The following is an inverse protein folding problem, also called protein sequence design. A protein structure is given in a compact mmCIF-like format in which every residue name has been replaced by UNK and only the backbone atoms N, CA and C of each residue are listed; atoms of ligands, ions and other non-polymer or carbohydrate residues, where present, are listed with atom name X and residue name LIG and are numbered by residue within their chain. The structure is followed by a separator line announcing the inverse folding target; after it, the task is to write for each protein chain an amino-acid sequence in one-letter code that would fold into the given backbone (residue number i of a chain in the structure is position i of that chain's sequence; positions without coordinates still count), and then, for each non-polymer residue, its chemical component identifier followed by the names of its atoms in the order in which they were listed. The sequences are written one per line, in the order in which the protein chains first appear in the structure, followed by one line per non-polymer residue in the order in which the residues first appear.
data_IF_744073148089
#
_entry.id   IF_744073148089
#
_cell.length_a   1.000
_cell.length_b   1.000
_cell.length_c   1.000
_cell.angle_alpha   90.00
_cell.angle_beta   90.00
_cell.angle_gamma   90.00
#
_symmetry.space_group_name_H-M   'P 1'
#
loop_
_entity.id
_entity.type
_entity.pdbx_description
1 polymer ?
#
# COMPACT_ATOMS: atom_id res chain seq x y z
N UNK A 1 3.88 -12.45 -0.65
CA UNK A 1 4.97 -12.08 -1.74
C UNK A 1 6.31 -12.00 -1.26
N UNK A 2 6.84 -10.94 -0.54
CA UNK A 2 7.70 -10.84 0.24
C UNK A 2 8.77 -12.49 0.11
N UNK A 3 8.56 -13.10 0.64
CA UNK A 3 9.18 -14.49 0.76
C UNK A 3 8.76 -15.15 -0.60
N UNK A 4 7.98 -15.28 -1.44
CA UNK A 4 8.22 -15.92 -2.72
C UNK A 4 9.30 -14.86 -3.41
N UNK A 5 9.37 -13.95 -2.93
CA UNK A 5 10.60 -12.90 -3.84
C UNK A 5 12.05 -13.19 -3.24
N UNK A 6 12.16 -14.00 -2.51
CA UNK A 6 13.23 -14.37 -1.59
C UNK A 6 13.62 -13.76 -0.99
N UNK A 7 13.16 -12.72 -0.28
CA UNK A 7 13.81 -11.57 0.32
C UNK A 7 14.37 -12.08 1.64
N UNK A 8 15.02 -11.70 2.00
CA UNK A 8 15.33 -11.91 3.56
C UNK A 8 14.74 -11.95 4.67
N UNK A 9 14.94 -12.64 5.49
CA UNK A 9 13.69 -12.64 6.89
C UNK A 9 13.47 -11.05 7.23
N UNK A 10 14.78 -10.01 7.26
CA UNK A 10 14.17 -8.71 7.84
C UNK A 10 13.25 -8.11 6.88
N UNK A 11 13.36 -8.33 6.06
CA UNK A 11 12.81 -7.15 4.79
C UNK A 11 10.88 -8.08 4.67
N UNK A 12 11.46 -9.67 5.33
CA UNK A 12 9.77 -10.32 4.94
C UNK A 12 9.18 -10.02 6.55
N UNK A 13 10.14 -9.71 7.63
CA UNK A 13 9.29 -8.71 8.52
C UNK A 13 9.17 -7.32 8.68
N UNK A 14 9.79 -6.86 8.27
CA UNK A 14 9.28 -5.12 7.24
C UNK A 14 8.35 -4.75 6.28
N UNK A 15 8.14 -5.81 5.72
CA UNK A 15 6.89 -6.30 4.74
C UNK A 15 5.78 -6.50 5.67
N UNK A 16 5.59 -7.39 6.82
CA UNK A 16 4.76 -7.91 7.27
C UNK A 16 4.40 -6.31 7.92
N UNK A 17 5.21 -5.88 8.98
CA UNK A 17 5.36 -4.82 9.90
C UNK A 17 4.25 -3.54 8.94
N UNK A 18 4.75 -3.07 7.65
CA UNK A 18 4.60 -2.28 6.76
C UNK A 18 3.00 -2.50 6.70
N UNK A 19 2.47 -3.59 6.42
CA UNK A 19 1.11 -4.45 5.94
C UNK A 19 0.56 -3.81 7.37
N UNK A 20 1.06 -4.22 8.27
CA UNK A 20 0.19 -3.76 9.63
C UNK A 20 -0.19 -2.48 10.50
N UNK A 21 0.98 -1.79 9.51
CA UNK A 21 0.90 -0.28 9.66
C UNK A 21 0.59 0.69 8.84
N UNK A 22 0.17 0.45 7.37
CA UNK A 22 0.27 1.33 6.40
C UNK A 22 -1.33 2.40 6.72
N UNK A 23 -1.80 1.67 7.86
CA UNK A 23 -3.24 2.87 7.59
C UNK A 23 -2.95 3.82 9.02
N UNK A 24 -1.99 3.78 10.08
CA UNK A 24 -1.84 4.22 11.27
C UNK A 24 -2.02 5.52 11.31
N UNK A 25 -1.56 6.49 10.25
CA UNK A 25 -2.15 7.75 10.13
C UNK A 25 -3.68 8.02 9.99
N UNK A 26 -4.65 7.24 10.19
CA UNK A 26 -5.72 7.77 10.07
C UNK A 26 -6.39 7.82 11.32
N UNK A 27 -4.99 8.12 12.16
CA UNK A 27 -5.79 8.38 13.52
C UNK A 27 -5.78 9.93 13.61
N UNK A 28 -4.94 10.66 12.71
CA UNK A 28 -4.93 12.04 12.28
C UNK A 28 -6.01 12.83 11.43
N UNK A 29 -6.68 11.64 11.04
CA UNK A 29 -7.93 12.10 10.23
C UNK A 29 -9.08 12.09 10.63
N UNK A 30 -9.82 13.64 10.31
CA UNK A 30 -10.91 13.53 11.64
C UNK A 30 -12.08 12.95 10.84
N UNK A 31 -12.79 12.13 12.16
CA UNK A 31 -13.96 10.98 11.83
C UNK A 31 -15.13 11.15 11.16
N UNK A 32 -15.41 12.58 10.75
CA UNK A 32 -15.91 12.53 10.19
C UNK A 32 -15.99 12.88 8.48
N UNK A 33 -14.75 12.31 8.37
CA UNK A 33 -14.37 12.36 6.54
C UNK A 33 -13.96 10.71 6.63
N UNK A 34 -13.52 9.95 7.75
CA UNK A 34 -13.58 8.57 7.71
C UNK A 34 -14.72 7.92 7.28
N UNK A 35 -15.75 8.51 7.90
CA UNK A 35 -17.29 7.58 7.63
C UNK A 35 -18.11 8.25 6.89
N UNK A 36 -17.70 9.42 5.52
CA UNK A 36 -18.16 9.74 4.93
C UNK A 36 -18.34 8.81 3.29
N UNK A 37 -19.94 9.12 3.09
CA UNK A 37 -20.11 8.39 1.96
C UNK A 37 -19.98 9.78 0.92
N UNK A 38 -18.45 9.77 -0.04
CA UNK A 38 -18.59 10.28 -0.83
C UNK A 38 -17.80 11.70 -0.51
N UNK A 39 -16.36 11.51 -0.48
CA UNK A 39 -15.87 13.51 -0.12
C UNK A 39 -15.85 13.88 -1.14
N UNK A 40 -16.01 15.31 -0.88
CA UNK A 40 -15.49 16.48 -1.78
C UNK A 40 -14.03 16.11 -2.18
N UNK A 41 -13.47 17.23 -3.32
CA UNK A 41 -12.21 17.32 -3.73
C UNK A 41 -11.14 17.79 -2.64
N UNK A 42 -11.47 18.67 -1.57
CA UNK A 42 -11.16 19.50 -0.59
C UNK A 42 -10.74 18.45 0.46
N UNK A 43 -11.52 17.24 0.92
CA UNK A 43 -12.11 16.80 1.89
C UNK A 43 -11.25 15.36 1.59
N UNK A 44 -11.15 15.41 0.12
CA UNK A 44 -9.93 13.94 -0.27
C UNK A 44 -8.82 14.37 -0.24
N UNK A 45 -8.76 15.51 -0.28
CA UNK A 45 -7.24 16.11 -0.27
C UNK A 45 -6.72 16.21 1.07
N UNK A 46 -7.45 16.43 2.02
CA UNK A 46 -7.51 15.88 3.60
C UNK A 46 -7.12 14.78 3.76
N UNK A 47 -7.83 13.73 3.56
CA UNK A 47 -7.95 12.60 3.58
C UNK A 47 -6.79 11.98 3.03
N UNK A 48 -5.98 12.09 2.03
CA UNK A 48 -4.48 11.93 1.43
C UNK A 48 -3.71 11.71 2.60
N UNK A 49 -3.67 12.72 3.37
CA UNK A 49 -2.74 13.19 4.34
C UNK A 49 -2.63 11.82 5.18
N UNK A 50 -3.23 11.07 5.18
CA UNK A 50 -3.09 10.00 6.42
C UNK A 50 -1.98 9.12 5.99
N UNK A 51 -1.34 8.87 5.04
CA UNK A 51 0.22 8.28 4.29
C UNK A 51 1.29 9.44 5.25
N UNK A 52 1.27 10.52 4.88
CA UNK A 52 2.35 11.04 5.52
C UNK A 52 1.95 11.13 6.59
N UNK A 53 1.34 11.44 7.78
CA UNK A 53 0.73 11.80 8.88
C UNK A 53 1.23 9.85 9.31
N UNK A 54 0.80 8.91 8.65
CA UNK A 54 1.39 7.71 9.09
C UNK A 54 3.45 7.51 9.30
N UNK A 55 3.85 8.24 8.02
CA UNK A 55 5.38 8.07 7.59
C UNK A 55 5.77 9.00 9.17
N UNK A 56 5.21 10.24 9.51
CA UNK A 56 5.99 10.89 10.36
C UNK A 56 4.99 10.19 11.87
N UNK A 57 4.49 9.67 12.25
CA UNK A 57 3.88 8.49 13.60
C UNK A 57 5.29 7.59 13.79
N UNK A 58 5.49 6.79 12.25
CA UNK A 58 6.24 6.06 12.41
C UNK A 58 7.94 6.18 12.56
N UNK A 59 8.51 7.46 11.80
CA UNK A 59 9.36 7.95 11.64
C UNK A 59 9.85 8.08 13.20
N UNK A 60 9.25 8.40 14.17
CA UNK A 60 10.03 9.02 15.64
C UNK A 60 10.44 8.25 16.31
N UNK A 61 10.42 6.72 15.44
CA UNK A 61 11.36 5.76 16.29
C UNK A 61 12.67 5.88 15.80
N UNK A 62 13.37 6.89 15.08
CA UNK A 62 14.31 6.93 14.42
C UNK A 62 15.09 5.97 14.40
N UNK A 63 14.90 4.27 14.25
CA UNK A 63 15.67 3.27 13.92
C UNK A 63 15.49 3.23 12.83
N UNK A 64 16.54 2.43 11.77
CA UNK A 64 16.88 2.19 10.62
C UNK A 64 15.29 0.90 9.81
N UNK A 65 15.26 0.00 10.64
CA UNK A 65 13.73 -0.72 10.51
C UNK A 65 12.73 0.35 10.56
N UNK A 66 12.64 1.27 11.69
CA UNK A 66 11.28 2.46 11.27
C UNK A 66 11.44 3.18 10.15
N UNK A 67 12.26 3.53 9.61
CA UNK A 67 12.63 5.00 8.17
C UNK A 67 12.20 3.76 7.17
N UNK A 68 12.92 2.46 7.38
CA UNK A 68 12.22 1.64 6.12
C UNK A 68 10.39 1.50 6.10
N UNK A 69 9.67 1.06 6.98
CA UNK A 69 8.73 0.92 7.19
C UNK A 69 7.70 2.15 7.09
N UNK A 70 8.43 3.22 7.43
CA UNK A 70 7.75 4.74 7.42
C UNK A 70 7.57 4.68 5.44
N UNK A 71 9.04 4.60 4.83
CA UNK A 71 8.76 4.87 3.31
C UNK A 71 7.79 4.05 2.82
N UNK A 72 7.47 2.89 3.03
CA UNK A 72 6.32 1.74 2.82
C UNK A 72 5.18 2.14 2.95
N UNK A 73 4.90 2.95 4.36
CA UNK A 73 3.68 3.60 4.75
C UNK A 73 3.39 4.59 3.75
N UNK A 74 4.57 5.66 3.27
CA UNK A 74 4.30 6.70 2.66
C UNK A 74 3.50 6.58 1.54
N UNK A 75 4.25 5.49 0.99
CA UNK A 75 4.31 5.34 -0.60
C UNK A 75 3.62 4.25 -1.18
N UNK A 76 2.38 3.58 -0.32
CA UNK A 76 1.90 2.53 -0.68
C UNK A 76 0.57 2.57 -1.50
N UNK A 77 0.29 4.11 -2.06
CA UNK A 77 -0.86 4.52 -2.50
C UNK A 77 -0.09 5.45 -4.02
N UNK A 78 0.87 5.14 -3.76
CA UNK A 78 1.50 5.27 -5.42
C UNK A 78 1.50 3.93 -6.14
N UNK A 79 0.93 4.68 -7.59
CA UNK A 79 0.35 3.43 -8.43
C UNK A 79 2.07 3.23 -9.11
N UNK A 80 2.12 2.16 -9.67
CA UNK A 80 3.35 2.00 -10.58
C UNK A 80 3.55 2.82 -11.91
N UNK A 81 2.94 3.19 -12.16
CA UNK A 81 2.84 4.17 -13.62
C UNK A 81 2.73 5.90 -13.32
N UNK A 82 2.84 6.26 -11.73
CA UNK A 82 3.06 7.18 -11.38
C UNK A 82 1.80 7.86 -11.36
N UNK A 83 0.47 7.62 -11.57
CA UNK A 83 -1.03 8.27 -11.30
C UNK A 83 -1.20 7.60 -10.12
N UNK A 84 -0.30 7.65 -8.96
CA UNK A 84 -1.25 7.20 -7.75
C UNK A 84 -1.28 8.83 -6.85
N UNK A 85 -1.24 8.95 -5.97
CA UNK A 85 -1.13 9.56 -4.89
C UNK A 85 0.19 10.21 -3.83
N UNK A 86 0.71 10.73 -3.73
CA UNK A 86 1.29 11.68 -2.31
C UNK A 86 2.23 12.75 -3.90
N UNK A 87 3.21 12.04 -4.27
CA UNK A 87 4.36 12.81 -5.27
C UNK A 87 4.49 12.21 -6.25
N UNK A 88 3.60 11.03 -6.99
CA UNK A 88 3.74 11.18 -8.47
C UNK A 88 4.83 10.33 -8.69
N UNK A 89 5.61 9.70 -7.77
CA UNK A 89 7.11 8.28 -8.03
C UNK A 89 6.72 7.47 -9.19
N UNK A 90 6.99 6.97 -9.50
CA UNK A 90 7.04 5.80 -10.32
C UNK A 90 8.13 4.40 -10.52
N UNK A 91 7.73 2.93 -10.57
CA UNK A 91 8.39 2.28 -11.37
C UNK A 91 9.13 1.42 -9.94
N UNK A 92 10.43 1.93 -10.28
CA UNK A 92 11.37 1.40 -9.05
C UNK A 92 12.07 2.01 -8.43
N UNK A 93 11.40 3.84 -8.16
CA UNK A 93 11.20 4.65 -7.17
C UNK A 93 10.56 4.70 -6.24
N UNK A 94 8.91 3.60 -6.37
CA UNK A 94 8.53 3.45 -5.19
C UNK A 94 9.17 2.33 -4.86
N UNK A 95 9.70 2.35 -3.11
CA UNK A 95 9.81 1.79 -2.19
C UNK A 95 9.35 0.21 -2.62
N UNK A 96 10.43 -0.81 -2.59
CA UNK A 96 9.44 -2.28 -3.17
C UNK A 96 8.65 -2.69 -1.79
N UNK A 97 9.02 -2.58 -0.68
CA UNK A 97 8.08 -2.53 0.67
C UNK A 97 6.65 -2.18 0.15
N UNK A 98 6.68 -0.86 -0.30
CA UNK A 98 5.23 0.01 -0.26
C UNK A 98 4.16 -0.44 -1.94
N UNK A 99 5.24 -1.39 -2.84
CA UNK A 99 4.80 -1.82 -4.08
C UNK A 99 4.05 -3.30 -3.33
N UNK A 100 4.62 -4.23 -2.39
CA UNK A 100 4.40 -5.22 -1.78
C UNK A 100 2.96 -4.61 -1.02
N UNK A 101 2.91 -3.69 -0.29
CA UNK A 101 1.79 -3.17 0.66
C UNK A 101 0.52 -2.41 -0.04
N UNK A 102 0.75 -2.10 -1.49
CA UNK A 102 -0.14 -1.63 -2.20
C UNK A 102 -0.89 -3.01 -2.41
N UNK A 103 -0.47 -3.78 -2.95
CA UNK A 103 -1.07 -4.89 -3.86
C UNK A 103 -1.61 -5.83 -2.68
N UNK A 104 -1.16 -5.92 -1.89
CA UNK A 104 -1.62 -7.11 -0.34
C UNK A 104 -3.06 -5.88 0.37
N UNK A 105 -2.75 -4.82 0.43
CA UNK A 105 -4.11 -4.38 0.65
C UNK A 105 -5.03 -4.18 -0.22
N UNK A 106 -4.71 -4.09 -1.38
CA UNK A 106 -5.76 -4.51 -2.12
C UNK A 106 -6.41 -5.67 -2.30
N UNK A 107 -5.81 -6.52 -2.26
CA UNK A 107 -6.28 -8.06 -2.15
C UNK A 107 -7.13 -8.29 -1.14
N UNK A 108 -6.45 -8.12 -0.06
CA UNK A 108 -7.41 -7.97 1.51
C UNK A 108 -8.69 -6.80 1.21
N UNK A 109 -8.83 -6.40 0.54
CA UNK A 109 -10.06 -5.12 1.20
C UNK A 109 -11.02 -5.68 -0.02
N UNK A 110 -10.64 -6.53 -0.89
CA UNK A 110 -11.70 -7.38 -1.98
C UNK A 110 -11.83 -8.36 -1.43
N UNK A 111 -10.99 -9.68 -1.03
CA UNK A 111 -11.29 -10.33 -0.02
C UNK A 111 -12.25 -10.17 0.67
N UNK A 112 -11.85 -9.44 1.99
CA UNK A 112 -12.69 -8.68 2.68
C UNK A 112 -14.32 -8.35 2.55
N UNK A 113 -14.65 -8.12 1.45
CA UNK A 113 -16.15 -7.63 0.94
C UNK A 113 -16.57 -8.58 0.39
N UNK A 114 -16.01 -9.70 -0.16
CA UNK A 114 -16.54 -11.57 -0.52
C UNK A 114 -16.55 -11.38 -2.15
N UNK A 115 -15.51 -10.77 -2.58
CA UNK A 115 -15.76 -10.66 -3.79
C UNK A 115 -15.01 -11.73 -4.34
N UNK A 116 -15.33 -12.31 -5.50
CA UNK A 116 -14.97 -13.97 -6.26
C UNK A 116 -13.91 -13.39 -6.26
N UNK A 117 -12.79 -14.62 -6.24
CA UNK A 117 -11.00 -14.73 -5.92
C UNK A 117 -10.65 -14.41 -7.83
N UNK A 118 -11.24 -14.92 -8.19
CA UNK A 118 -11.33 -15.22 -9.97
C UNK A 118 -11.35 -13.78 -10.58
N UNK A 119 -11.99 -12.66 -9.98
CA UNK A 119 -12.42 -11.46 -10.47
C UNK A 119 -10.97 -10.85 -9.75
N UNK A 120 -10.78 -11.13 -8.47
CA UNK A 120 -9.95 -9.97 -7.93
C UNK A 120 -9.08 -10.66 -8.59
N UNK A 121 -7.86 -11.87 -9.30
CA UNK A 121 -7.03 -12.20 -10.40
C UNK A 121 -6.96 -11.19 -11.39
N UNK A 122 -8.42 -11.24 -11.70
CA UNK A 122 -8.55 -10.87 -13.78
C UNK A 122 -7.92 -9.14 -13.25
N UNK A 123 -8.64 -8.32 -12.37
CA UNK A 123 -8.45 -7.38 -12.07
C UNK A 123 -6.99 -7.22 -11.67
N UNK A 124 -6.15 -7.72 -10.92
CA UNK A 124 -4.84 -7.39 -10.73
C UNK A 124 -4.09 -7.41 -11.70
N UNK A 125 -4.31 -8.83 -12.79
CA UNK A 125 -3.50 -8.83 -14.14
C UNK A 125 -3.28 -7.72 -14.88
N UNK A 126 -4.88 -7.24 -14.64
CA UNK A 126 -5.05 -6.28 -15.77
C UNK A 126 -4.38 -4.54 -14.96
N UNK A 127 -4.12 -4.53 -13.99
CA UNK A 127 -3.79 -3.53 -13.06
C UNK A 127 -2.21 -3.54 -13.38
N UNK A 128 -1.61 -4.86 -13.62
CA UNK A 128 0.08 -5.26 -13.50
C UNK A 128 0.96 -4.18 -14.52
N UNK A 129 1.45 -3.64 -14.14
CA UNK A 129 2.81 -1.93 -14.94
C UNK A 129 1.77 -0.88 -15.01
N UNK A 130 0.72 -1.02 -14.24
CA UNK A 130 -0.12 0.37 -13.94
C UNK A 130 -0.17 1.00 -12.54
N UNK A 131 -1.47 -0.04 -12.27
CA UNK A 131 -1.46 0.78 -10.78
C UNK A 131 -0.46 -0.19 -9.91
N UNK A 132 0.06 -2.00 -10.05
CA UNK A 132 0.92 -2.44 -9.59
C UNK A 132 2.34 -2.95 -9.53
N UNK A 133 3.06 -2.85 -9.05
CA UNK A 133 4.53 -3.78 -9.69
C UNK A 133 4.06 -5.01 -10.83
N UNK A 134 4.73 -5.33 -12.02
CA UNK A 134 4.27 -6.24 -12.48
C UNK A 134 4.73 -7.35 -11.98
N UNK A 135 5.98 -7.61 -11.27
CA UNK A 135 6.18 -9.05 -10.22
C UNK A 135 5.96 -9.10 -8.97
N UNK A 136 4.95 -8.44 -8.36
CA UNK A 136 4.38 -7.87 -7.22
C UNK A 136 3.04 -8.98 -8.01
N UNK A 137 2.07 -8.22 -8.74
CA UNK A 137 1.16 -8.35 -9.20
C UNK A 137 0.77 -10.03 -9.72
N UNK A 138 1.93 -10.79 -10.68
CA UNK A 138 2.15 -12.20 -10.88
C UNK A 138 2.26 -13.07 -9.54
N UNK A 139 3.01 -12.46 -8.50
CA UNK A 139 3.06 -13.48 -7.39
C UNK A 139 1.73 -13.24 -6.79
N UNK A 140 1.05 -12.53 -6.73
CA UNK A 140 -0.46 -12.19 -5.95
C UNK A 140 -1.17 -13.09 -6.72
N UNK A 141 -1.02 -13.06 -7.85
CA UNK A 141 -2.27 -14.03 -8.95
C UNK A 141 -1.78 -15.39 -8.30
N UNK A 142 -0.37 -15.65 -8.33
CA UNK A 142 0.11 -17.31 -7.98
C UNK A 142 -0.80 -17.47 -6.80
N UNK A 143 -0.42 -16.65 -5.72
CA UNK A 143 -0.96 -17.02 -4.55
C UNK A 143 -2.14 -16.99 -4.32
N UNK A 144 -3.60 -16.31 -5.02
CA UNK A 144 -4.87 -16.44 -4.86
C UNK A 144 -5.25 -17.69 -6.21
N UNK A 145 -4.12 -18.37 -6.62
CA UNK A 145 -4.68 -19.73 -7.48
C UNK A 145 -4.85 -20.82 -6.50
#
# INVERSE_FOLDING_TARGET
IAQRMNLDKKSCDDAYKAGLLHEIGMIGIPDALINKAGLTDDEYEIFKTYVSKGYQIINMLQTDESQRIAQAVRYHRENYDGSGFNEGISGDDIPLLARIVAIADYADRHIGRNEDISDIRDNIERMADTVFDPICASIMVEILS
#
